data_IF_987206133417
#
_entry.id   IF_987206133417
#
_cell.length_a   1.000
_cell.length_b   1.000
_cell.length_c   1.000
_cell.angle_alpha   90.00
_cell.angle_beta   90.00
_cell.angle_gamma   90.00
#
_symmetry.space_group_name_H-M   'P 1'
#
loop_
_entity.id
_entity.type
_entity.pdbx_description
1 polymer ?
#
# COMPACT_ATOMS: atom_id res chain seq x y z
N UNK A 1 5.08 -7.90 2.68
CA UNK A 1 3.43 -7.46 2.37
C UNK A 1 3.15 -7.34 4.41
N UNK A 2 2.17 -6.42 4.18
CA UNK A 2 1.32 -6.11 5.49
C UNK A 2 2.02 -5.71 6.71
N UNK A 3 3.34 -5.88 6.69
CA UNK A 3 4.07 -5.35 7.52
C UNK A 3 5.80 -5.89 8.16
N UNK A 4 6.75 -5.27 8.39
CA UNK A 4 8.37 -5.76 8.09
C UNK A 4 7.84 -6.72 9.17
N UNK A 5 8.16 -8.03 8.85
CA UNK A 5 8.41 -9.20 9.40
C UNK A 5 9.23 -10.50 9.22
N UNK A 6 10.27 -11.15 9.69
CA UNK A 6 10.66 -11.84 9.21
C UNK A 6 9.74 -12.98 8.65
N UNK A 7 10.38 -13.68 7.62
CA UNK A 7 9.23 -14.76 6.39
C UNK A 7 8.27 -14.04 5.73
N UNK A 8 8.12 -13.38 5.68
CA UNK A 8 6.84 -12.31 4.96
C UNK A 8 8.05 -11.72 3.47
N UNK A 9 7.40 -11.30 2.35
CA UNK A 9 7.82 -10.74 0.93
C UNK A 9 8.31 -9.54 1.65
N UNK A 10 9.82 -9.08 1.04
CA UNK A 10 10.90 -8.03 0.96
C UNK A 10 9.80 -7.05 0.09
N UNK A 11 8.76 -6.37 0.47
CA UNK A 11 8.09 -5.36 -0.15
C UNK A 11 7.99 -4.18 0.90
N UNK A 12 9.11 -3.18 0.57
CA UNK A 12 9.43 -2.17 1.45
C UNK A 12 9.29 -0.68 1.06
N UNK A 13 8.80 0.13 1.99
CA UNK A 13 8.75 1.72 1.05
C UNK A 13 9.96 2.54 2.15
N UNK A 14 10.71 2.95 1.66
CA UNK A 14 11.92 4.01 2.36
C UNK A 14 11.68 5.46 2.01
N UNK A 15 11.41 6.53 3.05
CA UNK A 15 10.79 7.60 3.34
C UNK A 15 12.28 8.44 3.73
N UNK A 16 12.67 9.29 3.06
CA UNK A 16 13.13 10.72 3.73
C UNK A 16 12.12 11.22 4.13
N UNK A 17 11.96 11.13 6.09
CA UNK A 17 11.05 11.59 7.07
C UNK A 17 10.47 13.12 6.76
N UNK A 18 11.53 14.03 5.75
CA UNK A 18 10.69 15.04 5.35
C UNK A 18 9.39 15.15 4.14
N UNK A 19 9.27 13.78 3.84
CA UNK A 19 8.34 13.81 2.69
C UNK A 19 7.58 12.51 3.03
N UNK A 20 7.24 11.55 4.16
CA UNK A 20 7.11 10.95 4.71
C UNK A 20 5.30 10.97 4.62
N UNK A 21 5.07 9.53 3.69
CA UNK A 21 3.50 9.59 3.38
C UNK A 21 3.10 9.91 2.36
N UNK A 22 3.87 11.30 1.65
CA UNK A 22 3.71 12.24 0.91
C UNK A 22 4.70 12.06 -0.65
N UNK A 23 5.83 11.53 -0.95
CA UNK A 23 7.19 10.86 -2.03
C UNK A 23 7.87 10.09 -1.33
N UNK A 24 7.53 8.70 -1.69
CA UNK A 24 8.58 7.83 -0.79
C UNK A 24 9.80 7.93 -1.83
N UNK A 25 11.17 7.99 -1.34
CA UNK A 25 12.51 7.88 -2.05
C UNK A 25 12.49 6.96 -2.56
N UNK A 26 12.57 5.60 -2.05
CA UNK A 26 12.91 3.97 -3.04
C UNK A 26 11.37 3.01 -2.36
N UNK A 27 10.70 2.20 -3.29
CA UNK A 27 10.13 1.07 -3.52
C UNK A 27 10.60 -0.13 -3.68
N UNK A 28 11.01 -1.03 -3.07
CA UNK A 28 11.19 -2.39 -3.08
C UNK A 28 10.07 -3.16 -3.20
N UNK A 29 10.54 -4.20 -4.03
CA UNK A 29 9.22 -5.16 -4.18
C UNK A 29 9.79 -6.68 -4.82
N UNK A 30 9.56 -7.29 -3.63
CA UNK A 30 10.03 -8.67 -3.72
C UNK A 30 11.52 -8.37 -3.47
N UNK A 31 12.52 -7.87 -3.07
CA UNK A 31 13.66 -7.61 -2.68
C UNK A 31 14.23 -7.16 -3.08
N UNK A 32 14.18 -6.48 -5.15
CA UNK A 32 14.71 -5.68 -5.93
C UNK A 32 14.19 -4.12 -5.38
N UNK A 33 14.49 -3.12 -6.37
CA UNK A 33 14.23 -1.59 -5.97
C UNK A 33 13.73 -1.84 -7.83
N UNK A 34 11.81 -1.25 -7.54
CA UNK A 34 11.27 -1.01 -8.04
C UNK A 34 11.23 0.55 -8.76
N UNK A 35 11.11 1.13 -8.00
CA UNK A 35 10.58 2.25 -8.28
C UNK A 35 11.60 3.28 -7.36
N UNK A 36 12.20 4.40 -7.55
CA UNK A 36 12.94 5.84 -7.04
C UNK A 36 12.84 6.53 -7.75
N UNK A 37 12.65 7.95 -6.68
CA UNK A 37 13.25 9.42 -6.85
C UNK A 37 14.72 9.46 -7.52
N UNK A 38 14.83 9.45 -8.89
CA UNK A 38 15.70 9.47 -9.92
C UNK A 38 15.87 11.17 -10.83
N UNK A 39 17.16 11.39 -10.81
CA UNK A 39 17.74 12.89 -11.54
C UNK A 39 17.80 12.49 -13.48
N UNK A 40 18.39 13.30 -13.65
CA UNK A 40 19.06 13.37 -14.84
C UNK A 40 19.39 11.97 -15.45
N UNK A 41 19.45 10.77 -15.93
CA UNK A 41 19.67 9.94 -16.45
C UNK A 41 21.31 9.85 -16.90
N UNK A 42 21.85 11.42 -17.52
CA UNK A 42 23.20 11.75 -18.80
C UNK A 42 24.01 12.65 -17.42
N UNK A 43 23.22 12.76 -16.29
CA UNK A 43 24.44 13.61 -15.79
C UNK A 43 25.42 12.24 -15.12
N UNK A 44 26.51 13.34 -14.12
CA UNK A 44 27.71 12.39 -13.57
C UNK A 44 27.80 11.13 -12.42
N UNK A 45 26.11 11.81 -11.79
CA UNK A 45 25.35 11.23 -10.39
C UNK A 45 24.29 11.14 -10.85
N UNK A 46 23.54 10.51 -9.66
CA UNK A 46 21.89 10.00 -9.59
C UNK A 46 21.26 11.65 -9.30
N UNK A 47 21.47 12.29 -8.83
CA UNK A 47 21.33 13.21 -7.85
C UNK A 47 20.51 14.67 -8.48
N UNK A 48 21.34 14.92 -9.79
CA UNK A 48 21.05 16.40 -10.15
C UNK A 48 19.69 16.36 -11.09
N UNK A 49 19.00 16.98 -10.94
CA UNK A 49 17.55 17.68 -11.68
C UNK A 49 17.54 17.49 -13.28
N UNK A 50 16.33 16.99 -13.55
CA UNK A 50 14.96 16.37 -12.80
C UNK A 50 15.02 15.51 -11.79
N UNK A 51 14.83 15.44 -10.66
CA UNK A 51 14.10 14.15 -9.98
C UNK A 51 13.05 14.12 -9.77
N UNK A 52 12.32 13.19 -10.61
CA UNK A 52 11.19 12.87 -10.73
C UNK A 52 11.30 11.33 -10.78
N UNK A 53 9.62 10.69 -10.24
CA UNK A 53 9.75 8.54 -9.68
C UNK A 53 10.26 8.17 -11.23
N UNK A 54 10.74 7.10 -11.21
CA UNK A 54 10.73 6.06 -12.65
C UNK A 54 10.95 4.88 -11.88
N UNK A 55 10.23 4.09 -13.29
CA UNK A 55 10.47 2.42 -12.52
C UNK A 55 11.84 2.34 -12.38
N UNK A 56 12.50 1.10 -12.23
CA UNK A 56 13.39 0.70 -11.70
C UNK A 56 14.05 -0.89 -12.24
N UNK A 57 15.26 -1.50 -12.01
CA UNK A 57 14.97 -2.91 -12.77
C UNK A 57 14.01 -3.85 -12.33
N UNK A 58 13.99 -3.69 -10.53
CA UNK A 58 12.79 -4.56 -10.54
C UNK A 58 11.17 -4.49 -10.90
N UNK A 59 11.07 -3.35 -12.20
CA UNK A 59 9.93 -3.29 -12.67
C UNK A 59 10.04 -3.81 -14.12
N UNK A 60 11.19 -4.37 -14.56
CA UNK A 60 11.16 -4.55 -15.71
C UNK A 60 11.14 -5.57 -16.47
N UNK A 61 10.82 -6.15 -17.41
CA UNK A 61 10.64 -7.88 -18.10
C UNK A 61 9.96 -8.57 -16.91
N UNK A 62 10.82 -9.80 -17.19
CA UNK A 62 10.66 -10.79 -15.94
C UNK A 62 10.80 -10.57 -14.25
N UNK A 63 11.50 -9.65 -14.14
CA UNK A 63 11.55 -9.18 -12.50
C UNK A 63 10.04 -8.98 -11.95
N UNK A 64 9.63 -8.08 -12.56
CA UNK A 64 8.59 -7.75 -12.48
C UNK A 64 7.76 -9.04 -11.86
N UNK A 65 7.37 -9.76 -12.58
CA UNK A 65 6.50 -10.67 -12.42
C UNK A 65 7.31 -11.74 -11.18
N UNK A 66 8.41 -11.97 -11.48
CA UNK A 66 9.17 -12.81 -10.14
C UNK A 66 9.00 -11.80 -8.88
N UNK A 67 9.19 -10.65 -8.71
CA UNK A 67 8.89 -10.07 -7.69
C UNK A 67 7.90 -9.99 -6.62
N UNK A 68 6.84 -10.50 -7.59
CA UNK A 68 5.17 -10.01 -6.98
C UNK A 68 4.32 -11.88 -7.29
N UNK A 69 3.30 -11.25 -6.87
CA UNK A 69 2.10 -12.64 -6.67
C UNK A 69 1.18 -12.09 -6.91
N UNK A 70 0.16 -13.28 -7.37
CA UNK A 70 -1.48 -13.04 -7.96
C UNK A 70 -1.88 -13.97 -6.58
N UNK A 71 -2.81 -13.12 -5.39
CA UNK A 71 -3.70 -13.98 -4.51
C UNK A 71 -5.08 -14.57 -5.12
N UNK A 72 -5.06 -15.50 -5.32
CA UNK A 72 -6.42 -16.23 -5.67
C UNK A 72 -6.89 -17.26 -4.64
N UNK A 73 -7.61 -17.55 -4.83
CA UNK A 73 -8.33 -18.72 -3.72
C UNK A 73 -7.76 -20.14 -4.21
N UNK A 74 -7.75 -21.15 -3.15
CA UNK A 74 -7.08 -22.55 -3.50
C UNK A 74 -7.60 -23.34 -4.46
N UNK A 75 -9.36 -23.28 -4.27
CA UNK A 75 -9.91 -24.07 -5.54
C UNK A 75 -9.26 -23.54 -6.81
N UNK A 76 -9.04 -22.15 -7.25
CA UNK A 76 -8.44 -21.59 -8.08
C UNK A 76 -7.03 -21.87 -8.81
N UNK A 77 -6.46 -22.58 -7.85
CA UNK A 77 -5.32 -23.13 -8.29
C UNK A 77 -5.41 -24.73 -8.87
N UNK A 78 -6.67 -25.38 -7.61
CA UNK A 78 -7.05 -26.82 -8.02
C UNK A 78 -7.57 -26.73 -9.28
N UNK A 79 -8.21 -25.75 -9.45
CA UNK A 79 -9.00 -25.66 -11.32
C UNK A 79 -8.16 -25.21 -12.29
N UNK A 80 -6.86 -25.70 -12.12
CA UNK A 80 -5.31 -25.28 -12.82
C UNK A 80 -5.19 -24.29 -13.38
N UNK A 81 -6.03 -23.10 -12.73
CA UNK A 81 -6.17 -21.34 -13.59
C UNK A 81 -4.70 -21.28 -13.70
N UNK A 82 -3.54 -21.49 -13.02
CA UNK A 82 -2.29 -21.06 -13.24
C UNK A 82 -1.46 -21.46 -14.68
N UNK A 83 -2.19 -22.73 -15.09
CA UNK A 83 -1.96 -23.31 -16.58
C UNK A 83 -2.33 -23.11 -17.34
N UNK A 84 -3.52 -22.50 -17.43
CA UNK A 84 -4.52 -22.00 -18.03
C UNK A 84 -4.19 -20.45 -18.18
N UNK A 85 -3.77 -19.79 -18.08
CA UNK A 85 -3.82 -18.57 -18.03
C UNK A 85 -1.83 -18.50 -18.33
N UNK A 86 -1.12 -19.31 -18.12
CA UNK A 86 0.61 -19.58 -18.43
C UNK A 86 1.07 -18.23 -18.03
N UNK A 87 0.78 -17.72 -17.19
CA UNK A 87 1.33 -15.66 -16.81
C UNK A 87 2.78 -16.44 -15.79
N UNK A 88 3.25 -15.53 -16.09
CA UNK A 88 5.25 -15.62 -15.44
C UNK A 88 4.89 -15.22 -13.86
N UNK A 89 3.70 -14.43 -13.58
CA UNK A 89 3.63 -14.21 -11.71
C UNK A 89 3.10 -15.49 -11.17
N UNK A 90 3.41 -15.44 -9.99
CA UNK A 90 3.45 -16.86 -8.85
C UNK A 90 1.98 -16.66 -8.43
N UNK A 91 1.27 -17.64 -8.92
CA UNK A 91 -0.35 -17.78 -7.48
C UNK A 91 0.31 -18.18 -6.31
N UNK A 92 -0.44 -17.70 -5.68
CA UNK A 92 -0.72 -17.81 -4.11
C UNK A 92 -1.59 -17.96 -3.67
N UNK A 93 -2.19 -19.16 -3.15
CA UNK A 93 -3.13 -19.62 -2.45
C UNK A 93 -3.60 -18.50 -1.16
N UNK A 94 -4.92 -17.67 -1.06
CA UNK A 94 -5.47 -16.88 -0.06
C UNK A 94 -5.89 -17.52 0.83
N UNK A 95 -6.01 -17.33 2.28
CA UNK A 95 -6.41 -18.61 3.78
C UNK A 95 -7.71 -17.21 3.19
N UNK A 96 -8.51 -18.65 4.60
CA UNK A 96 -9.84 -18.30 4.73
C UNK A 96 -10.13 -16.45 5.67
N UNK A 97 -11.05 -15.37 5.02
CA UNK A 97 -10.46 -14.72 6.05
C UNK A 97 -12.16 -14.47 7.40
N UNK A 98 -13.02 -16.15 7.09
CA UNK A 98 -14.82 -16.22 7.71
C UNK A 98 -13.90 -15.70 9.58
N UNK A 99 -12.89 -16.37 10.02
CA UNK A 99 -12.40 -16.15 11.35
C UNK A 99 -12.43 -14.98 12.18
N UNK A 100 -11.95 -14.27 10.88
CA UNK A 100 -11.32 -12.56 11.30
C UNK A 100 -12.31 -11.78 11.99
N UNK A 101 -12.19 -11.16 12.85
CA UNK A 101 -13.74 -10.27 13.25
C UNK A 101 -12.83 -9.09 13.73
N UNK A 102 -13.63 -8.08 14.11
CA UNK A 102 -12.82 -6.91 14.63
C UNK A 102 -11.72 -6.56 15.32
N UNK A 103 -12.18 -7.82 16.15
CA UNK A 103 -10.44 -7.85 17.32
C UNK A 103 -9.17 -8.20 16.77
N UNK A 104 -9.85 -8.60 15.80
CA UNK A 104 -8.18 -9.14 14.64
C UNK A 104 -7.61 -7.74 14.21
N UNK A 105 -7.85 -6.40 13.98
CA UNK A 105 -7.70 -5.11 13.97
C UNK A 105 -6.63 -4.55 14.36
N UNK A 106 -5.27 -5.37 14.22
CA UNK A 106 -4.28 -3.90 15.19
C UNK A 106 -4.54 -2.90 15.44
N UNK A 107 -4.31 -2.55 16.74
CA UNK A 107 -4.33 -0.61 16.72
C UNK A 107 -5.83 -0.33 16.30
N UNK A 108 -6.82 -1.21 16.13
CA UNK A 108 -8.24 -0.70 15.57
C UNK A 108 -9.39 -1.25 16.00
N UNK A 109 -9.21 -2.58 17.10
CA UNK A 109 -10.26 -3.33 17.34
C UNK A 109 -12.10 -2.76 17.99
N UNK A 110 -11.67 -1.39 18.44
CA UNK A 110 -12.62 -1.24 18.77
C UNK A 110 -13.47 -1.49 18.22
N UNK A 111 -15.39 -1.39 19.44
CA UNK A 111 -16.63 -1.78 19.26
C UNK A 111 -17.60 -0.89 19.92
N UNK A 112 -17.49 0.21 19.48
CA UNK A 112 -18.57 1.18 20.28
C UNK A 112 -19.94 1.05 19.40
N UNK A 113 -20.69 1.25 20.57
CA UNK A 113 -22.17 1.81 20.28
C UNK A 113 -21.96 3.19 19.43
N UNK A 114 -22.38 2.69 18.19
CA UNK A 114 -22.11 3.83 17.30
C UNK A 114 -24.43 4.43 17.12
N UNK A 115 -25.03 4.94 17.24
CA UNK A 115 -26.39 5.51 16.62
C UNK A 115 -26.31 6.95 16.05
N UNK A 116 -27.06 6.68 14.96
CA UNK A 116 -27.05 7.52 13.82
C UNK A 116 -28.64 8.41 13.84
N UNK A 117 -29.16 9.30 14.19
CA UNK A 117 -30.76 9.93 14.39
C UNK A 117 -30.78 10.34 12.80
N UNK A 118 -32.23 9.53 11.95
CA UNK A 118 -32.35 9.52 11.00
C UNK A 118 -32.78 10.46 10.43
N UNK A 119 -33.31 11.62 11.29
CA UNK A 119 -33.63 12.66 10.48
C UNK A 119 -32.62 13.59 10.30
N UNK A 120 -31.92 14.20 11.51
CA UNK A 120 -30.54 15.25 11.72
C UNK A 120 -29.42 14.71 11.25
N UNK A 121 -29.08 13.27 10.70
CA UNK A 121 -27.53 12.42 10.46
C UNK A 121 -27.02 12.81 11.65
N UNK A 122 -27.14 13.20 13.06
CA UNK A 122 -26.66 13.50 14.31
C UNK A 122 -25.79 12.19 14.76
N UNK A 123 -24.20 12.17 14.52
CA UNK A 123 -23.85 10.79 15.20
C UNK A 123 -23.50 10.91 16.78
N UNK A 124 -23.56 9.66 17.38
CA UNK A 124 -22.97 9.58 18.85
C UNK A 124 -22.38 8.32 18.84
N UNK A 125 -21.19 7.95 19.95
CA UNK A 125 -20.45 6.83 20.27
C UNK A 125 -20.32 6.78 21.43
N UNK A 126 -20.41 5.93 22.07
CA UNK A 126 -21.25 5.65 23.35
C UNK A 126 -21.85 6.79 24.40
N UNK A 127 -22.69 7.27 23.57
CA UNK A 127 -23.60 8.36 24.13
C UNK A 127 -23.23 9.84 23.70
N UNK A 128 -21.70 9.72 23.40
CA UNK A 128 -20.89 11.47 22.94
C UNK A 128 -21.61 11.70 21.88
N UNK A 129 -21.89 12.78 21.16
CA UNK A 129 -21.84 13.44 19.96
C UNK A 129 -20.88 13.52 19.08
N UNK A 130 -20.36 13.11 17.93
CA UNK A 130 -19.81 13.42 17.45
C UNK A 130 -19.60 14.79 16.75
N UNK A 131 -18.55 16.16 17.22
CA UNK A 131 -18.64 17.42 15.99
C UNK A 131 -18.38 17.37 15.36
N UNK A 132 -18.35 17.76 14.03
CA UNK A 132 -17.98 17.75 12.90
C UNK A 132 -16.95 18.98 12.93
N UNK A 133 -15.79 18.65 12.66
CA UNK A 133 -14.30 19.69 12.84
C UNK A 133 -13.49 19.68 11.50
N UNK A 134 -14.00 20.47 10.60
CA UNK A 134 -13.65 19.99 9.12
C UNK A 134 -12.16 21.15 9.54
N UNK A 135 -11.30 20.59 8.62
CA UNK A 135 -9.74 21.92 8.34
C UNK A 135 -9.84 22.55 7.30
N UNK A 136 -9.37 23.63 7.20
CA UNK A 136 -9.52 24.49 6.46
C UNK A 136 -8.08 24.32 5.81
N UNK A 137 -6.72 23.50 6.15
CA UNK A 137 -5.79 23.65 5.47
C UNK A 137 -5.39 22.15 5.95
N UNK A 138 -4.29 21.29 5.08
CA UNK A 138 -3.88 20.07 5.94
C UNK A 138 -2.37 20.12 5.43
N UNK A 139 -1.11 19.53 6.48
CA UNK A 139 -0.10 18.61 6.14
C UNK A 139 -0.14 18.15 4.86
N UNK A 140 1.28 17.73 4.23
CA UNK A 140 1.16 16.76 3.55
C UNK A 140 0.11 17.24 1.98
N UNK A 141 0.19 18.87 1.94
CA UNK A 141 -0.83 18.91 0.71
C UNK A 141 -0.03 19.98 0.32
N UNK A 142 0.16 21.24 -0.03
CA UNK A 142 0.02 22.51 -0.95
C UNK A 142 1.74 22.62 -1.16
N UNK A 143 2.41 22.43 0.38
CA UNK A 143 4.18 22.28 0.04
C UNK A 143 4.74 21.53 -0.74
N UNK A 144 3.77 20.24 -1.05
CA UNK A 144 4.74 19.21 -1.61
C UNK A 144 4.56 19.15 -3.54
N UNK A 145 3.29 19.14 -3.97
CA UNK A 145 2.53 19.04 -4.82
C UNK A 145 3.25 20.46 -5.79
N UNK A 146 3.55 20.07 -7.02
CA UNK A 146 3.09 21.35 -8.32
C UNK A 146 1.37 21.39 -8.52
N UNK A 147 1.06 20.64 -8.88
CA UNK A 147 -0.52 21.07 -8.95
C UNK A 147 -0.84 20.00 -8.28
#
# INVERSE_FOLDING_TARGET
IGSVETGKLADLVLWDPAFFGVKPQTVIKGGQIAYAQMGDANASIPTPQPVMPRPMFGALGRAAARGSFNFVSAAAIEDGLPERLALEKQFTPITSTREVTKADMRENDAVPRVDVDPDSFAVTIDGDPVEPAPAAELPMAQRYFLF
#
